data_IF_138295090610
#
_entry.id   IF_138295090610
#
_cell.length_a   1.000
_cell.length_b   1.000
_cell.length_c   1.000
_cell.angle_alpha   90.00
_cell.angle_beta   90.00
_cell.angle_gamma   90.00
#
_symmetry.space_group_name_H-M   'P 1'
#
loop_
_entity.id
_entity.type
_entity.pdbx_description
1 polymer ?
#
# COMPACT_ATOMS: atom_id res chain seq x y z
N UNK A 1 -22.72 31.05 21.27
CA UNK A 1 -21.88 29.90 22.15
C UNK A 1 -21.86 28.36 20.79
N UNK A 2 -21.33 28.97 19.95
CA UNK A 2 -21.03 27.08 19.57
C UNK A 2 -20.12 27.38 18.31
N UNK A 3 -19.00 28.37 18.62
CA UNK A 3 -17.55 28.72 17.59
C UNK A 3 -16.53 28.01 18.26
N UNK A 4 -16.40 27.43 18.95
CA UNK A 4 -15.18 27.04 20.09
C UNK A 4 -14.72 25.43 20.05
N UNK A 5 -14.91 24.95 18.81
CA UNK A 5 -14.89 23.12 19.85
C UNK A 5 -14.54 22.34 18.17
N UNK A 6 -13.75 22.70 17.44
CA UNK A 6 -12.93 22.16 16.50
C UNK A 6 -11.33 22.63 15.95
N UNK A 7 -10.69 22.66 17.14
CA UNK A 7 -9.17 22.90 17.17
C UNK A 7 -8.46 21.37 17.41
N UNK A 8 -8.61 20.36 16.83
CA UNK A 8 -7.99 19.32 16.77
C UNK A 8 -7.53 19.19 15.80
N UNK A 9 -6.24 19.36 15.94
CA UNK A 9 -5.54 18.63 14.93
C UNK A 9 -5.66 16.88 14.66
N UNK A 10 -6.22 16.51 13.61
CA UNK A 10 -6.10 15.27 13.02
C UNK A 10 -4.91 14.75 12.39
N UNK A 11 -4.04 14.38 13.25
CA UNK A 11 -2.63 14.21 13.09
C UNK A 11 -2.94 12.50 12.27
N UNK A 12 -3.37 12.26 11.49
CA UNK A 12 -3.42 10.98 10.54
C UNK A 12 -1.96 10.04 10.64
N UNK A 13 -1.68 10.00 12.27
CA UNK A 13 -0.65 9.13 12.30
C UNK A 13 -1.05 8.26 13.40
N UNK A 14 -1.93 7.65 13.77
CA UNK A 14 -2.55 6.63 14.64
C UNK A 14 -2.04 5.43 14.51
N UNK A 15 -1.04 5.02 15.13
CA UNK A 15 -0.74 3.42 15.47
C UNK A 15 -1.58 2.64 15.80
N UNK A 16 -2.38 2.33 15.32
CA UNK A 16 -3.81 1.42 16.06
C UNK A 16 -3.04 0.40 17.05
N UNK A 17 -3.52 0.01 18.49
CA UNK A 17 -2.70 -0.35 19.60
C UNK A 17 -3.19 -1.76 18.83
N UNK A 18 -2.44 -2.60 18.99
CA UNK A 18 -2.68 -4.31 19.25
C UNK A 18 -2.36 -4.47 17.96
N UNK A 19 -2.40 -3.63 16.10
CA UNK A 19 -1.90 -4.06 14.91
C UNK A 19 -0.94 -4.02 14.48
N UNK A 20 -0.08 -5.21 14.76
CA UNK A 20 1.52 -4.85 13.65
C UNK A 20 1.11 -5.02 11.97
N UNK A 21 1.15 -4.54 11.95
CA UNK A 21 1.79 -4.72 10.23
C UNK A 21 3.03 -5.32 10.14
N UNK A 22 2.96 -6.89 10.29
CA UNK A 22 3.93 -7.57 9.82
C UNK A 22 4.39 -7.82 8.51
N UNK A 23 4.96 -7.24 8.35
CA UNK A 23 5.50 -6.45 6.58
C UNK A 23 6.68 -7.62 6.47
N UNK A 24 6.35 -9.21 6.79
CA UNK A 24 6.73 -10.36 6.32
C UNK A 24 7.57 -9.77 4.83
N UNK A 25 8.53 -10.65 4.84
CA UNK A 25 9.52 -10.52 3.31
C UNK A 25 8.82 -9.87 2.40
N UNK A 26 9.14 -9.21 1.50
CA UNK A 26 8.67 -8.68 -0.06
C UNK A 26 7.84 -10.44 -0.40
N UNK A 27 6.94 -10.38 -0.97
CA UNK A 27 6.23 -11.80 -1.62
C UNK A 27 6.91 -11.91 -2.58
N UNK A 28 7.31 -13.68 -2.98
CA UNK A 28 8.07 -14.02 -4.14
C UNK A 28 7.15 -13.53 -5.73
N UNK A 29 8.07 -13.70 -6.75
CA UNK A 29 6.82 -13.51 -7.98
C UNK A 29 6.50 -14.47 -8.19
N UNK A 30 6.41 -15.89 -7.97
CA UNK A 30 5.09 -16.87 -7.90
C UNK A 30 4.17 -16.33 -6.92
N UNK A 31 4.27 -16.12 -5.54
CA UNK A 31 3.18 -15.46 -4.88
C UNK A 31 2.32 -14.32 -5.42
N UNK A 32 3.68 -13.67 -6.36
CA UNK A 32 3.12 -12.40 -7.50
C UNK A 32 1.89 -12.80 -7.93
N UNK A 33 2.66 -13.51 -9.16
CA UNK A 33 1.84 -14.10 -10.06
C UNK A 33 0.22 -14.63 -9.82
N UNK A 34 0.83 -15.77 -9.05
CA UNK A 34 -0.97 -16.13 -8.34
C UNK A 34 -1.69 -15.47 -7.68
N UNK A 35 -1.60 -14.15 -7.59
CA UNK A 35 -2.02 -13.07 -7.29
C UNK A 35 -3.01 -12.48 -7.79
N UNK A 36 -2.14 -12.12 -9.08
CA UNK A 36 -3.04 -11.52 -10.39
C UNK A 36 -3.82 -12.84 -10.91
N UNK A 37 -3.78 -14.05 -10.88
CA UNK A 37 -4.32 -14.99 -11.51
C UNK A 37 -5.75 -15.09 -10.91
N UNK A 38 -6.01 -14.89 -9.68
CA UNK A 38 -7.00 -15.13 -8.67
C UNK A 38 -7.86 -13.81 -8.90
N UNK A 39 -7.10 -12.52 -9.05
CA UNK A 39 -7.84 -11.19 -8.98
C UNK A 39 -7.41 -10.14 -7.97
N UNK A 40 -6.77 -11.06 -7.10
CA UNK A 40 -6.33 -10.53 -6.11
C UNK A 40 -5.25 -9.39 -5.92
N UNK A 41 -4.64 -8.45 -6.97
CA UNK A 41 -3.74 -7.72 -7.20
C UNK A 41 -3.26 -7.09 -6.09
N UNK A 42 -1.87 -6.60 -5.65
CA UNK A 42 -1.44 -5.85 -4.49
C UNK A 42 -1.63 -4.57 -5.45
N UNK A 43 -2.36 -3.81 -5.49
CA UNK A 43 -2.59 -2.32 -6.25
C UNK A 43 -2.23 -1.47 -5.53
N UNK A 44 -2.11 -1.45 -4.27
CA UNK A 44 -1.21 -0.16 -3.32
C UNK A 44 0.22 -0.56 -3.16
N UNK A 45 0.97 -1.95 -3.58
CA UNK A 45 2.42 -2.11 -2.96
C UNK A 45 3.08 -2.56 -4.36
N UNK A 46 3.37 -3.92 -4.54
CA UNK A 46 4.04 -4.32 -5.29
C UNK A 46 3.43 -4.01 -6.80
N UNK A 47 2.46 -4.41 -6.59
CA UNK A 47 1.82 -4.49 -7.82
C UNK A 47 0.74 -3.22 -8.29
N UNK A 48 1.34 -1.44 -7.50
CA UNK A 48 0.95 -0.11 -7.75
C UNK A 48 1.82 -0.07 -9.30
N UNK A 49 0.87 0.72 -9.90
CA UNK A 49 0.61 0.96 -11.98
C UNK A 49 1.71 1.43 -11.70
N UNK A 50 2.71 2.70 -10.76
CA UNK A 50 3.82 2.96 -11.09
C UNK A 50 5.13 2.06 -10.96
N UNK A 51 5.04 1.25 -10.26
CA UNK A 51 5.78 0.10 -9.90
C UNK A 51 5.91 -0.70 -11.78
N UNK A 52 4.73 -0.86 -12.22
CA UNK A 52 4.91 -1.71 -13.72
C UNK A 52 4.93 -0.61 -14.61
N UNK A 53 4.90 0.51 -14.48
CA UNK A 53 5.65 1.98 -15.38
C UNK A 53 6.75 1.61 -15.55
N UNK A 54 7.39 1.55 -14.16
CA UNK A 54 9.08 1.71 -13.93
C UNK A 54 9.55 0.23 -14.58
N UNK A 55 8.86 -0.32 -14.47
CA UNK A 55 9.43 -1.80 -14.93
C UNK A 55 9.29 -1.98 -16.35
N UNK A 56 8.32 -1.69 -17.01
CA UNK A 56 8.09 -0.91 -18.81
C UNK A 56 9.25 -0.36 -19.06
N UNK A 57 9.58 0.84 -18.56
CA UNK A 57 10.68 2.15 -19.26
C UNK A 57 11.97 1.57 -18.70
N UNK A 58 12.41 0.28 -17.85
CA UNK A 58 13.60 -0.04 -17.74
C UNK A 58 13.83 -1.09 -18.92
N UNK A 59 12.73 -2.13 -19.11
CA UNK A 59 13.00 -3.02 -20.27
C UNK A 59 12.96 -2.68 -21.81
N UNK A 60 12.59 -1.60 -21.89
CA UNK A 60 12.86 -1.01 -22.92
C UNK A 60 14.14 -0.09 -23.38
N UNK A 61 15.09 -0.18 -22.56
CA UNK A 61 16.53 0.18 -22.78
C UNK A 61 17.40 -0.16 -22.92
#
# INVERSE_FOLDING_TARGET
MIDHLIKGTVEYGGKIPGVSFDQSSPPTDEERMRAWEVGHPDYLGADAYSNIQKAIDHALE
#
